data_IF_645932738819
#
_entry.id   IF_645932738819
#
_cell.length_a   1.000
_cell.length_b   1.000
_cell.length_c   1.000
_cell.angle_alpha   90.00
_cell.angle_beta   90.00
_cell.angle_gamma   90.00
#
_symmetry.space_group_name_H-M   'P 1'
#
loop_
_entity.id
_entity.type
_entity.pdbx_description
1 polymer ?
#
# COMPACT_ATOMS: atom_id res chain seq x y z
N UNK A 1 -13.15 2.09 -12.52
CA UNK A 1 -12.43 1.71 -12.29
C UNK A 1 -11.17 2.51 -13.28
N UNK A 2 -10.51 2.93 -12.67
CA UNK A 2 -9.36 3.70 -12.88
C UNK A 2 -8.16 2.75 -13.25
N UNK A 3 -7.34 2.48 -14.11
CA UNK A 3 -5.74 1.91 -14.48
C UNK A 3 -5.40 2.31 -14.25
N UNK A 4 -3.73 2.59 -13.84
CA UNK A 4 -2.56 2.91 -14.32
C UNK A 4 -2.32 2.22 -15.77
N UNK A 5 -1.74 3.49 -16.91
CA UNK A 5 -1.39 3.64 -18.08
C UNK A 5 -2.35 3.98 -18.75
N UNK A 6 -4.09 3.38 -18.61
CA UNK A 6 -4.86 3.99 -19.63
C UNK A 6 -4.92 4.94 -20.02
N UNK A 7 -4.57 6.66 -18.97
CA UNK A 7 -4.51 7.57 -19.60
C UNK A 7 -3.67 8.35 -19.20
N UNK A 8 -3.06 9.17 -19.33
CA UNK A 8 -2.27 10.17 -18.83
C UNK A 8 -2.04 10.73 -17.47
N UNK A 9 -1.35 10.47 -16.74
CA UNK A 9 -1.35 10.02 -15.26
C UNK A 9 -1.77 11.62 -14.19
N UNK A 10 -1.93 12.85 -15.16
CA UNK A 10 -2.73 13.98 -14.49
C UNK A 10 -4.19 13.81 -14.62
N UNK A 11 -5.01 13.27 -15.92
CA UNK A 11 -6.07 13.23 -16.35
C UNK A 11 -6.71 11.62 -15.63
N UNK A 12 -5.83 10.76 -14.93
CA UNK A 12 -6.49 9.98 -14.35
C UNK A 12 -6.35 10.35 -12.99
N UNK A 13 -5.88 10.76 -12.74
CA UNK A 13 -5.58 11.44 -11.24
C UNK A 13 -7.02 12.72 -11.05
N UNK A 14 -6.88 13.60 -12.44
CA UNK A 14 -8.29 14.37 -12.05
C UNK A 14 -9.53 13.47 -12.38
N UNK A 15 -9.59 12.96 -13.00
CA UNK A 15 -10.92 11.83 -13.40
C UNK A 15 -11.12 11.13 -11.79
N UNK A 16 -10.09 10.77 -10.93
CA UNK A 16 -10.34 9.51 -9.75
C UNK A 16 -10.77 11.09 -8.57
N UNK A 17 -10.12 11.97 -8.47
CA UNK A 17 -10.70 13.13 -7.35
C UNK A 17 -11.74 13.53 -7.67
N UNK A 18 -12.65 13.78 -9.25
CA UNK A 18 -13.85 14.71 -9.24
C UNK A 18 -15.15 13.01 -9.10
N UNK A 19 -14.74 11.49 -9.33
CA UNK A 19 -15.67 10.36 -8.66
C UNK A 19 -15.09 9.54 -7.56
N UNK A 20 -16.19 10.27 -6.05
CA UNK A 20 -15.70 9.88 -5.36
C UNK A 20 -16.08 8.05 -4.54
N UNK A 21 -16.91 8.00 -5.97
CA UNK A 21 -17.55 6.11 -5.91
C UNK A 21 -16.58 5.33 -7.08
N UNK A 22 -15.50 5.85 -7.02
CA UNK A 22 -14.35 5.32 -7.89
C UNK A 22 -13.22 4.17 -7.24
N UNK A 23 -12.30 3.52 -7.76
CA UNK A 23 -11.35 2.62 -7.60
C UNK A 23 -9.83 3.00 -8.34
N UNK A 24 -8.36 3.43 -7.85
CA UNK A 24 -7.65 3.79 -8.99
C UNK A 24 -6.55 2.67 -8.28
N UNK A 25 -6.39 1.60 -9.35
CA UNK A 25 -5.29 0.94 -9.59
C UNK A 25 -4.04 1.14 -9.74
N UNK A 26 -2.98 0.89 -9.03
CA UNK A 26 -1.54 1.71 -10.01
C UNK A 26 -0.62 0.62 -8.92
N UNK A 27 0.63 1.10 -9.36
CA UNK A 27 1.78 0.20 -8.81
C UNK A 27 2.31 1.31 -7.71
N UNK A 28 3.43 0.91 -7.31
CA UNK A 28 4.47 1.65 -6.05
C UNK A 28 4.85 2.59 -6.35
N UNK A 29 4.93 2.99 -7.79
CA UNK A 29 5.36 4.30 -8.50
C UNK A 29 4.33 4.89 -8.85
N UNK A 30 3.27 4.82 -8.68
CA UNK A 30 2.05 5.99 -8.89
C UNK A 30 1.24 6.37 -7.77
N UNK A 31 2.28 5.83 -6.38
CA UNK A 31 1.67 6.14 -5.15
C UNK A 31 2.70 7.87 -4.89
N UNK A 32 3.61 8.38 -5.61
CA UNK A 32 4.79 9.83 -5.25
C UNK A 32 3.63 11.04 -5.98
N UNK A 33 3.18 11.73 -5.38
CA UNK A 33 2.00 12.83 -6.14
C UNK A 33 0.57 12.62 -6.02
N UNK A 34 0.20 11.79 -5.34
CA UNK A 34 -1.43 11.55 -5.27
C UNK A 34 -1.68 12.35 -4.02
N UNK A 35 -2.17 13.49 -4.42
CA UNK A 35 -3.10 14.27 -3.56
C UNK A 35 -4.62 15.00 -3.40
N UNK A 36 -5.31 13.92 -3.05
CA UNK A 36 -6.57 13.68 -2.83
C UNK A 36 -7.48 13.80 -1.46
N UNK A 37 -7.29 15.51 -1.14
CA UNK A 37 -8.01 15.70 0.48
C UNK A 37 -8.90 15.30 0.30
N UNK A 38 -10.27 14.94 1.65
CA UNK A 38 -11.31 14.96 2.01
C UNK A 38 -11.79 13.53 1.56
N UNK A 39 -12.92 13.42 0.93
CA UNK A 39 -14.10 12.26 0.60
C UNK A 39 -13.52 11.44 -0.44
N UNK A 40 -12.39 12.27 -1.43
CA UNK A 40 -11.73 11.64 -2.87
C UNK A 40 -10.81 10.84 -2.34
N UNK A 41 -10.48 10.11 -1.02
CA UNK A 41 -9.98 9.18 -1.00
C UNK A 41 -10.12 8.42 0.73
N UNK A 42 -10.72 7.56 0.54
CA UNK A 42 -11.90 7.18 1.65
C UNK A 42 -10.90 5.90 2.23
N UNK A 43 -10.39 4.99 1.13
CA UNK A 43 -9.73 3.75 1.23
C UNK A 43 -8.10 3.27 0.69
N UNK A 44 -7.37 3.20 1.58
CA UNK A 44 -6.13 2.85 0.67
C UNK A 44 -6.24 1.20 0.64
N UNK A 45 -6.00 0.39 -0.22
CA UNK A 45 -5.42 -1.15 -0.40
C UNK A 45 -4.64 -1.80 -0.55
N UNK A 46 -3.52 -2.11 0.08
CA UNK A 46 -2.30 -2.89 0.04
C UNK A 46 -2.27 -4.02 -0.21
N UNK A 47 -1.75 -4.65 -1.36
CA UNK A 47 -2.49 -6.05 -1.54
C UNK A 47 -1.00 -6.69 -1.29
N UNK A 48 0.48 -6.18 -0.92
CA UNK A 48 1.72 -6.63 -0.30
C UNK A 48 2.70 -5.84 0.46
N UNK A 49 3.07 -6.38 1.26
CA UNK A 49 4.41 -5.55 1.72
C UNK A 49 5.18 -4.87 0.81
N UNK A 50 5.18 -3.09 0.36
CA UNK A 50 6.09 -3.20 -0.43
C UNK A 50 7.26 -2.62 -0.26
N UNK A 51 8.39 -4.26 -0.61
CA UNK A 51 9.73 -4.51 -0.14
C UNK A 51 10.52 -3.50 -1.43
N UNK A 52 11.47 -3.01 -0.94
CA UNK A 52 11.86 -2.25 -2.68
C UNK A 52 12.69 -3.36 -3.43
N UNK A 53 12.92 -3.17 -4.61
CA UNK A 53 12.90 -3.76 -5.65
C UNK A 53 14.29 -3.87 -5.44
N UNK A 54 14.64 -5.78 -5.71
CA UNK A 54 15.75 -6.26 -5.32
C UNK A 54 17.12 -6.01 -6.39
N UNK A 55 16.74 -5.02 -7.54
CA UNK A 55 17.34 -4.89 -8.50
C UNK A 55 17.66 -3.05 -8.50
N UNK A 56 17.16 -2.50 -7.51
CA UNK A 56 17.45 -1.38 -7.15
C UNK A 56 19.01 -0.65 -6.62
N UNK A 57 19.77 0.11 -7.63
CA UNK A 57 21.16 -0.19 -7.60
C UNK A 57 21.33 0.56 -6.07
N UNK A 58 20.55 1.13 -5.56
CA UNK A 58 21.05 2.19 -4.09
C UNK A 58 21.03 0.83 -3.26
N UNK A 59 19.90 0.04 -2.96
CA UNK A 59 19.58 -0.77 -2.26
C UNK A 59 20.48 -1.99 -2.58
N UNK A 60 21.14 -2.40 -3.54
CA UNK A 60 22.01 -3.32 -3.84
C UNK A 60 23.40 -3.00 -3.15
N UNK A 61 24.06 -1.93 -3.49
CA UNK A 61 25.26 -1.49 -2.84
C UNK A 61 24.77 -1.53 -0.72
N UNK A 62 23.60 -0.80 -0.68
CA UNK A 62 23.17 -0.73 0.84
C UNK A 62 23.27 -2.05 1.15
N UNK A 63 22.67 -3.23 0.82
CA UNK A 63 22.88 -4.64 1.27
C UNK A 63 24.12 -5.10 0.99
N UNK A 64 25.11 -5.03 0.44
CA UNK A 64 26.65 -5.38 0.38
C UNK A 64 26.84 -4.83 1.26
N UNK A 65 26.52 -3.50 1.67
CA UNK A 65 27.47 -2.71 3.27
C UNK A 65 26.94 -3.41 4.40
N UNK A 66 26.11 -3.88 4.32
CA UNK A 66 25.17 -4.76 5.70
C UNK A 66 25.51 -5.91 5.94
N UNK A 67 25.58 -6.57 4.69
CA UNK A 67 25.97 -8.14 4.82
C UNK A 67 24.65 -8.96 4.99
N UNK A 68 24.65 -9.61 6.24
CA UNK A 68 23.73 -10.59 6.49
C UNK A 68 22.29 -10.35 7.73
N UNK A 69 23.35 -8.34 7.93
CA UNK A 69 22.12 -7.61 8.58
C UNK A 69 21.57 -6.88 7.56
N UNK A 70 21.61 -6.87 6.52
CA UNK A 70 20.82 -5.85 5.35
C UNK A 70 19.20 -6.19 5.64
N UNK A 71 18.92 -7.38 5.23
CA UNK A 71 17.21 -7.27 5.67
C UNK A 71 17.05 -6.28 6.72
N UNK A 72 17.09 -6.25 7.79
CA UNK A 72 17.02 -5.59 8.79
C UNK A 72 17.43 -3.72 8.81
N UNK A 73 18.25 -3.88 8.64
CA UNK A 73 18.65 -2.46 8.72
C UNK A 73 18.55 -1.73 7.32
N UNK A 74 18.29 -1.97 6.34
CA UNK A 74 17.87 -1.73 4.94
C UNK A 74 16.64 -2.04 4.36
N UNK A 75 16.53 -3.12 3.84
CA UNK A 75 15.04 -3.57 3.32
C UNK A 75 14.03 -3.46 3.79
N UNK A 76 14.16 -4.08 5.22
CA UNK A 76 12.58 -3.48 6.22
C UNK A 76 12.26 -2.27 6.51
N UNK A 77 13.19 -1.80 6.84
CA UNK A 77 12.64 0.45 7.48
C UNK A 77 12.46 0.64 6.12
N UNK A 78 13.10 0.31 4.96
CA UNK A 78 12.48 1.53 3.74
C UNK A 78 11.08 0.87 3.18
N UNK A 79 10.60 -1.09 3.25
CA UNK A 79 9.49 -1.36 3.68
C UNK A 79 8.02 -1.00 4.62
N UNK A 80 8.90 -0.46 5.28
CA UNK A 80 8.08 0.58 6.74
C UNK A 80 7.89 1.67 6.58
N UNK A 81 8.71 2.44 6.01
CA UNK A 81 9.15 3.82 5.06
C UNK A 81 7.65 3.82 4.23
N UNK A 82 7.65 2.49 3.05
CA UNK A 82 7.07 2.71 1.88
C UNK A 82 5.34 2.79 2.39
N UNK A 83 5.37 1.56 3.36
CA UNK A 83 3.90 1.55 3.87
C UNK A 83 3.65 2.83 4.67
N UNK A 84 4.26 3.27 5.64
CA UNK A 84 3.40 4.82 6.42
C UNK A 84 3.26 5.85 5.32
N UNK A 85 4.48 6.05 3.95
CA UNK A 85 3.63 6.83 3.12
C UNK A 85 2.07 6.91 2.50
N UNK A 86 2.16 5.42 2.21
CA UNK A 86 1.01 4.54 1.57
C UNK A 86 0.01 4.75 2.69
N UNK A 87 -0.13 4.49 3.50
CA UNK A 87 -1.14 4.64 4.96
C UNK A 87 -1.38 6.22 5.14
N UNK A 88 -0.25 7.33 5.09
CA UNK A 88 -0.47 8.83 5.44
C UNK A 88 -1.07 9.70 4.21
N UNK A 89 -1.28 8.82 2.88
CA UNK A 89 -2.52 9.50 2.18
C UNK A 89 -3.92 9.57 2.65
N UNK A 90 -4.03 8.64 3.56
CA UNK A 90 -5.29 8.91 3.85
C UNK A 90 -6.04 9.48 5.04
N UNK A 91 -5.04 10.24 5.73
CA UNK A 91 -5.15 11.33 6.74
C UNK A 91 -4.15 12.14 6.41
N UNK A 92 -4.94 13.30 6.11
CA UNK A 92 -4.30 15.01 5.61
C UNK A 92 -4.50 15.91 6.89
N UNK A 93 -5.68 16.24 7.00
CA UNK A 93 -6.48 16.55 7.66
C UNK A 93 -7.29 16.03 8.96
N UNK A 94 -7.05 17.57 9.92
CA UNK A 94 -7.74 16.63 11.17
C UNK A 94 -9.18 15.51 10.85
N UNK A 95 -10.44 16.14 10.02
CA UNK A 95 -11.27 15.51 9.86
C UNK A 95 -11.52 14.54 8.93
N UNK A 96 -10.40 13.92 8.39
CA UNK A 96 -10.36 12.88 7.39
C UNK A 96 -10.61 11.56 8.03
N UNK A 97 -11.11 10.91 7.63
CA UNK A 97 -11.41 9.84 7.81
C UNK A 97 -11.46 8.65 6.79
N UNK A 98 -10.85 7.06 7.38
CA UNK A 98 -10.93 6.01 6.27
C UNK A 98 -10.38 5.03 6.82
N UNK A 99 -10.12 3.88 6.03
CA UNK A 99 -9.26 2.61 6.16
C UNK A 99 -8.32 2.53 5.85
N UNK A 100 -7.37 1.64 6.32
CA UNK A 100 -5.62 1.06 5.53
C UNK A 100 -6.26 -0.33 5.66
N UNK A 101 -6.84 -0.98 4.63
CA UNK A 101 -6.86 -2.28 4.43
C UNK A 101 -4.96 -3.07 3.69
N UNK A 102 -4.50 -3.82 4.21
CA UNK A 102 -3.78 -4.41 3.73
C UNK A 102 -3.52 -6.06 3.60
N UNK A 103 -3.15 -6.88 2.78
CA UNK A 103 -4.04 -7.87 2.35
C UNK A 103 -2.89 -9.23 2.21
N UNK A 104 -1.59 -8.56 3.37
CA UNK A 104 -0.22 -9.18 3.96
C UNK A 104 -0.20 -9.77 5.34
N UNK A 105 -0.75 -10.56 5.85
CA UNK A 105 -0.89 -10.92 7.25
C UNK A 105 0.29 -11.21 7.85
N UNK A 106 1.64 -11.34 6.97
CA UNK A 106 3.11 -10.89 7.55
C UNK A 106 3.35 -9.88 8.68
N UNK A 107 2.21 -8.82 8.08
CA UNK A 107 2.44 -7.31 9.10
C UNK A 107 1.79 -7.70 10.67
N UNK A 108 0.97 -8.79 10.92
CA UNK A 108 0.63 -9.09 12.16
C UNK A 108 1.44 -10.34 12.58
N UNK A 109 1.87 -11.07 11.42
CA UNK A 109 2.08 -12.23 12.12
C UNK A 109 4.13 -12.53 12.62
N UNK A 110 4.65 -11.51 11.60
CA UNK A 110 6.07 -11.08 12.09
C UNK A 110 6.48 -10.07 12.52
N UNK A 111 6.00 -10.20 14.06
CA UNK A 111 6.25 -9.35 15.40
C UNK A 111 7.78 -9.13 15.34
N UNK A 112 8.59 -9.38 14.87
CA UNK A 112 10.08 -9.74 14.52
C UNK A 112 10.16 -8.00 13.98
N UNK A 113 9.58 -8.02 12.66
CA UNK A 113 9.32 -6.74 11.43
C UNK A 113 9.03 -5.10 12.30
N UNK A 114 8.29 -5.64 13.38
CA UNK A 114 7.81 -4.52 14.33
C UNK A 114 7.02 -3.13 13.25
N UNK A 115 6.50 -3.92 12.03
CA UNK A 115 5.88 -3.08 10.92
C UNK A 115 4.52 -2.07 11.52
N UNK A 116 3.93 -2.16 12.28
CA UNK A 116 2.56 -1.82 13.13
C UNK A 116 3.00 -0.04 13.71
N UNK A 117 4.40 -0.67 13.87
CA UNK A 117 5.08 0.54 14.71
C UNK A 117 5.38 1.93 14.39
N UNK A 118 5.48 1.83 12.69
CA UNK A 118 5.61 3.12 12.40
C UNK A 118 4.34 3.58 11.46
N UNK A 119 3.07 2.70 11.77
CA UNK A 119 2.12 3.08 11.32
C UNK A 119 1.10 4.00 12.22
N UNK A 120 0.23 4.97 11.69
CA UNK A 120 -0.19 5.76 12.60
C UNK A 120 -1.07 5.28 13.97
N UNK A 121 -1.26 5.93 14.82
CA UNK A 121 -1.69 5.35 16.47
C UNK A 121 -3.27 4.16 15.51
N UNK A 122 -3.19 4.00 15.40
CA UNK A 122 -4.59 2.93 14.89
C UNK A 122 -5.16 2.05 15.62
N UNK A 123 -6.44 1.64 15.47
CA UNK A 123 -6.58 0.05 16.12
C UNK A 123 -6.22 -0.40 14.80
N UNK A 124 -6.00 -1.79 15.16
CA UNK A 124 -5.34 -2.56 13.63
C UNK A 124 -6.51 -4.21 14.37
N UNK A 125 -7.29 -4.60 12.91
CA UNK A 125 -8.03 -5.65 13.36
C UNK A 125 -7.64 -6.85 12.06
N UNK A 126 -7.44 -7.38 12.49
CA UNK A 126 -6.94 -8.82 11.73
C UNK A 126 -8.59 -9.06 11.18
N UNK A 127 -9.00 -9.21 9.79
CA UNK A 127 -9.91 -9.75 9.02
C UNK A 127 -9.75 -11.16 8.58
N UNK A 128 -10.43 -12.33 8.69
CA UNK A 128 -10.59 -13.48 7.90
C UNK A 128 -11.54 -13.24 7.23
N UNK A 129 -11.37 -13.65 5.68
CA UNK A 129 -12.28 -13.88 4.55
C UNK A 129 -12.69 -15.06 4.63
N UNK A 130 -13.94 -15.58 4.24
CA UNK A 130 -13.96 -16.70 4.55
C UNK A 130 -14.68 -16.84 2.21
N UNK A 131 -13.62 -17.38 1.47
CA UNK A 131 -13.87 -17.10 0.53
C UNK A 131 -14.82 -18.80 0.23
N UNK A 132 -16.43 -17.93 0.18
CA UNK A 132 -17.42 -18.85 -0.45
C UNK A 132 -16.74 -19.49 -1.90
N UNK A 133 -16.32 -20.61 -2.14
CA UNK A 133 -16.08 -21.23 -3.14
C UNK A 133 -17.31 -20.81 -4.35
N UNK A 134 -17.05 -19.71 -5.46
CA UNK A 134 -17.92 -19.35 -6.35
C UNK A 134 -17.80 -20.40 -7.36
N UNK A 135 -18.49 -21.28 -7.19
CA UNK A 135 -19.15 -23.20 -8.31
C UNK A 135 -18.41 -22.10 -9.34
N UNK A 136 -17.43 -22.63 -9.97
CA UNK A 136 -18.05 -22.20 -11.66
C UNK A 136 -19.21 -22.84 -12.23
N UNK A 137 -20.04 -22.81 -12.38
CA UNK A 137 -20.81 -23.32 -13.27
C UNK A 137 -20.24 -23.36 -15.00
N UNK A 138 -19.84 -24.18 -15.28
CA UNK A 138 -19.03 -24.62 -16.63
C UNK A 138 -21.00 -25.01 -17.21
N UNK A 139 -21.24 -23.61 -17.52
CA UNK A 139 -21.89 -24.38 -18.67
C UNK A 139 -21.12 -24.70 -19.98
N UNK A 140 -22.07 -25.68 -20.60
CA UNK A 140 -21.27 -26.68 -22.07
C UNK A 140 -21.40 -25.75 -22.86
#
# INVERSE_FOLDING_TARGET
MYVQNDLPRTELLERFRSDISSVLVGSVSFREGVDIPGEGLTQVIIDRIPFPHPKDPIIQARNELEGRKAFIKVTLPQARMYLRQAVGRLIRTSSDRGRAIILDGRIIDRQDWKIHRDLPPVSIQRLTVKINSVAHEKTV
#
